data_IF_285212155753
#
_entry.id   IF_285212155753
#
_cell.length_a   1.000
_cell.length_b   1.000
_cell.length_c   1.000
_cell.angle_alpha   90.00
_cell.angle_beta   90.00
_cell.angle_gamma   90.00
#
_symmetry.space_group_name_H-M   'P 1'
#
loop_
_entity.id
_entity.type
_entity.pdbx_description
1 polymer ?
#
# COMPACT_ATOMS: atom_id res chain seq x y z
N UNK A 1 12.74 26.24 -13.34
CA UNK A 1 11.88 24.94 -13.05
C UNK A 1 10.83 25.19 -12.16
N UNK A 2 9.54 25.05 -12.32
CA UNK A 2 8.36 25.69 -11.15
C UNK A 2 8.31 25.15 -10.34
N UNK A 3 8.24 25.65 -9.29
CA UNK A 3 8.11 24.97 -7.94
C UNK A 3 6.90 23.96 -8.21
N UNK A 4 5.57 24.40 -8.81
CA UNK A 4 5.07 23.87 -9.00
C UNK A 4 5.29 22.35 -9.19
N UNK A 5 6.17 22.06 -10.36
CA UNK A 5 6.59 21.20 -11.12
C UNK A 5 7.43 19.99 -9.43
N UNK A 6 8.01 21.04 -8.71
CA UNK A 6 8.73 20.29 -7.49
C UNK A 6 8.00 19.68 -6.26
N UNK A 7 6.82 20.04 -5.99
CA UNK A 7 5.79 19.82 -5.10
C UNK A 7 5.25 18.71 -5.49
N UNK A 8 5.24 18.85 -7.14
CA UNK A 8 4.10 17.34 -7.44
C UNK A 8 5.17 16.26 -7.33
N UNK A 9 6.51 16.55 -7.73
CA UNK A 9 7.23 15.26 -7.84
C UNK A 9 7.79 14.91 -5.90
N UNK A 10 7.69 15.81 -5.19
CA UNK A 10 7.65 15.28 -4.07
C UNK A 10 6.79 14.23 -3.57
N UNK A 11 5.72 14.64 -3.63
CA UNK A 11 4.21 14.80 -3.29
C UNK A 11 4.38 12.53 -3.58
N UNK A 12 4.86 12.63 -5.26
CA UNK A 12 4.43 11.47 -5.80
C UNK A 12 5.81 10.59 -5.71
N UNK A 13 6.90 10.97 -5.23
CA UNK A 13 8.12 10.02 -4.68
C UNK A 13 7.36 9.49 -3.21
N UNK A 14 6.83 10.56 -2.42
CA UNK A 14 6.14 10.07 -1.13
C UNK A 14 5.39 8.75 -1.27
N UNK A 15 4.23 9.19 -2.36
CA UNK A 15 3.20 8.39 -2.29
C UNK A 15 3.56 6.87 -3.05
N UNK A 16 4.91 7.07 -3.33
CA UNK A 16 5.52 5.87 -4.40
C UNK A 16 5.96 5.06 -3.06
N UNK A 17 6.82 5.70 -2.29
CA UNK A 17 7.58 4.73 -1.03
C UNK A 17 6.61 4.40 -0.07
N UNK A 18 5.53 4.24 0.05
CA UNK A 18 4.22 3.61 0.93
C UNK A 18 3.79 3.22 0.27
N UNK A 19 3.40 1.97 1.08
CA UNK A 19 2.34 0.63 1.39
C UNK A 19 0.81 1.56 0.80
N UNK A 20 -0.03 1.21 -0.39
CA UNK A 20 -1.53 1.34 -0.52
C UNK A 20 -2.01 1.21 0.60
N UNK A 21 -2.59 2.65 1.15
CA UNK A 21 -3.66 2.31 1.79
C UNK A 21 -4.84 0.99 1.85
N UNK A 22 -5.24 1.17 1.19
CA UNK A 22 -5.86 -0.29 1.13
C UNK A 22 -5.12 -1.47 1.15
N UNK A 23 -4.27 -2.06 0.65
CA UNK A 23 -3.78 -3.03 0.95
C UNK A 23 -2.65 -2.96 2.73
N UNK A 24 -1.80 -2.11 2.89
CA UNK A 24 -1.95 -1.57 4.44
C UNK A 24 -2.94 -2.28 5.50
N UNK A 25 -4.54 -1.81 5.08
CA UNK A 25 -5.37 -1.76 5.84
C UNK A 25 -5.99 -3.32 5.77
N UNK A 26 -5.49 -3.73 4.85
CA UNK A 26 -6.43 -5.38 4.55
C UNK A 26 -5.27 -6.30 5.23
N UNK A 27 -3.91 -5.78 5.07
CA UNK A 27 -2.88 -6.42 5.91
C UNK A 27 -3.10 -6.51 7.63
N UNK A 28 -3.51 -5.13 8.08
CA UNK A 28 -3.46 -4.87 9.45
C UNK A 28 -4.90 -5.72 9.98
N UNK A 29 -5.87 -5.61 8.87
CA UNK A 29 -7.41 -6.40 9.55
C UNK A 29 -7.14 -7.86 9.41
N UNK A 30 -5.82 -8.64 8.81
CA UNK A 30 -5.74 -10.12 8.55
C UNK A 30 -4.66 -10.29 10.14
N UNK A 31 -4.05 -9.72 10.02
CA UNK A 31 -2.58 -9.81 10.69
C UNK A 31 -2.70 -9.31 11.99
N UNK A 32 -3.60 -8.12 12.42
CA UNK A 32 -3.72 -7.96 13.74
C UNK A 32 -5.53 -8.20 14.19
N UNK A 33 -6.31 -7.36 13.57
CA UNK A 33 -7.51 -7.36 14.12
C UNK A 33 -8.30 -8.95 14.04
N UNK A 34 -8.17 -9.54 12.90
CA UNK A 34 -9.16 -10.90 13.31
C UNK A 34 -8.31 -11.76 14.15
N UNK A 35 -6.97 -11.86 14.42
CA UNK A 35 -6.19 -12.68 15.26
C UNK A 35 -6.81 -11.98 17.16
N UNK A 36 -6.87 -11.09 16.78
CA UNK A 36 -7.09 -10.46 18.06
C UNK A 36 -8.78 -10.79 18.21
N UNK A 37 -9.71 -10.54 17.49
CA UNK A 37 -11.04 -10.79 17.56
C UNK A 37 -11.39 -12.02 18.06
N UNK A 38 -10.45 -13.46 17.50
CA UNK A 38 -10.28 -14.67 17.71
C UNK A 38 -10.02 -14.85 19.57
N UNK A 39 -9.04 -13.93 19.91
CA UNK A 39 -8.50 -14.46 21.05
C UNK A 39 -9.39 -13.59 22.07
N UNK A 40 -9.90 -12.36 21.70
CA UNK A 40 -11.17 -11.54 22.72
C UNK A 40 -12.88 -12.79 22.77
N UNK A 41 -13.10 -12.82 21.90
CA UNK A 41 -13.88 -13.42 21.87
C UNK A 41 -14.13 -15.15 22.36
N UNK A 42 -12.67 -15.58 22.03
CA UNK A 42 -12.84 -17.44 22.43
C UNK A 42 -11.87 -17.55 24.16
N UNK A 43 -11.02 -16.42 24.27
CA UNK A 43 -10.57 -16.44 25.13
C UNK A 43 -10.28 -15.49 26.57
N UNK A 44 -11.83 -14.05 26.33
CA UNK A 44 -11.34 -13.61 27.33
C UNK A 44 -12.46 -13.48 28.63
N UNK A 45 -12.65 -12.90 29.58
CA UNK A 45 -13.54 -13.24 30.56
C UNK A 45 -14.69 -12.79 30.35
N UNK A 46 -14.85 -11.18 29.53
CA UNK A 46 -16.15 -10.82 29.05
C UNK A 46 -17.15 -11.53 28.50
N UNK A 47 -16.69 -12.70 27.85
CA UNK A 47 -17.33 -13.29 26.83
C UNK A 47 -18.01 -15.00 27.42
N UNK A 48 -17.18 -14.80 29.30
CA UNK A 48 -17.24 -16.27 29.85
C UNK A 48 -18.73 -16.61 29.95
N UNK A 49 -19.60 -15.72 29.74
CA UNK A 49 -20.94 -16.23 29.33
C UNK A 49 -21.71 -17.44 28.37
N UNK A 50 -20.83 -16.81 26.72
CA UNK A 50 -20.90 -17.78 26.30
C UNK A 50 -20.47 -19.01 25.96
N UNK A 51 -21.18 -19.96 25.22
CA UNK A 51 -21.12 -21.61 25.20
C UNK A 51 -19.77 -21.65 24.49
N UNK A 52 -19.66 -21.24 23.43
CA UNK A 52 -18.15 -20.97 22.65
C UNK A 52 -16.90 -20.52 23.03
N UNK A 53 -17.03 -19.79 24.44
CA UNK A 53 -16.23 -19.54 25.21
C UNK A 53 -15.15 -20.50 26.04
N UNK A 54 -13.91 -20.47 25.78
CA UNK A 54 -13.19 -21.36 26.31
C UNK A 54 -12.27 -21.00 27.44
N UNK A 55 -12.36 -19.39 28.45
CA UNK A 55 -11.88 -18.87 29.04
C UNK A 55 -11.43 -20.19 30.04
N UNK A 56 -12.61 -20.69 30.35
CA UNK A 56 -12.70 -21.65 31.43
C UNK A 56 -11.84 -22.95 31.67
N UNK A 57 -11.18 -23.05 30.44
CA UNK A 57 -10.03 -24.29 30.50
C UNK A 57 -8.83 -23.55 30.43
N UNK A 58 -8.48 -22.44 30.57
CA UNK A 58 -7.40 -21.40 30.89
C UNK A 58 -6.53 -21.98 32.25
N UNK A 59 -5.52 -22.60 32.34
CA UNK A 59 -5.16 -22.99 33.72
C UNK A 59 -4.88 -21.88 34.60
N UNK A 60 -5.01 -22.06 36.24
CA UNK A 60 -4.04 -20.96 36.77
C UNK A 60 -2.64 -20.82 36.72
N UNK A 61 -2.02 -19.59 36.84
CA UNK A 61 -2.94 -18.04 36.88
C UNK A 61 -3.19 -18.00 35.12
N UNK A 62 -4.02 -17.39 35.13
CA UNK A 62 -5.36 -17.18 33.95
C UNK A 62 -4.45 -15.63 33.43
N UNK A 63 -3.50 -14.92 33.70
CA UNK A 63 -3.25 -13.70 33.62
C UNK A 63 -1.78 -14.31 32.97
N UNK A 64 -1.09 -14.98 33.35
CA UNK A 64 0.12 -15.62 32.91
C UNK A 64 -0.08 -16.36 31.85
N UNK A 65 -0.57 -17.04 31.01
CA UNK A 65 -1.42 -17.88 29.77
C UNK A 65 -1.65 -16.63 28.83
N UNK A 66 -2.93 -15.72 29.43
CA UNK A 66 -3.22 -14.77 28.54
C UNK A 66 -2.06 -14.02 28.02
N UNK A 67 -1.24 -13.28 28.77
CA UNK A 67 0.09 -12.53 28.32
C UNK A 67 1.00 -13.41 27.41
N UNK A 68 1.25 -15.01 27.56
CA UNK A 68 2.17 -15.78 26.56
C UNK A 68 1.05 -16.10 24.97
N UNK A 69 0.32 -16.34 25.23
CA UNK A 69 -1.07 -15.97 24.13
C UNK A 69 -0.32 -14.45 23.14
N UNK A 70 -0.31 -13.22 23.84
CA UNK A 70 -0.84 -12.26 23.40
C UNK A 70 0.90 -12.02 22.92
N UNK A 71 1.99 -12.47 23.66
CA UNK A 71 3.34 -12.70 22.95
C UNK A 71 3.33 -13.36 21.93
N UNK A 72 2.89 -14.75 21.76
CA UNK A 72 2.39 -15.26 20.45
C UNK A 72 1.52 -14.55 19.45
N UNK A 73 0.90 -14.35 19.81
CA UNK A 73 0.47 -13.29 18.47
C UNK A 73 1.10 -12.27 18.39
N UNK A 74 1.78 -11.22 18.84
CA UNK A 74 2.68 -9.99 18.33
C UNK A 74 3.88 -10.99 17.50
N UNK A 75 4.60 -11.70 17.97
CA UNK A 75 5.34 -12.84 17.52
C UNK A 75 5.04 -13.12 15.71
N UNK A 76 3.64 -13.67 15.84
CA UNK A 76 3.15 -14.20 15.03
C UNK A 76 3.06 -13.02 14.05
N UNK A 77 2.16 -12.03 14.32
CA UNK A 77 1.64 -10.88 13.69
C UNK A 77 3.31 -10.00 12.86
N UNK A 78 4.01 -10.51 13.78
CA UNK A 78 5.98 -9.24 13.38
C UNK A 78 6.01 -10.35 11.66
N UNK A 79 5.66 -12.38 12.13
CA UNK A 79 6.47 -13.04 11.05
C UNK A 79 5.93 -12.95 9.91
N UNK A 80 4.59 -12.83 9.92
CA UNK A 80 3.70 -12.57 8.89
C UNK A 80 3.86 -10.99 8.27
N UNK A 81 4.44 -10.11 8.44
CA UNK A 81 4.87 -8.93 7.86
C UNK A 81 6.32 -9.19 7.48
N UNK A 82 7.02 -9.88 8.11
CA UNK A 82 8.58 -10.00 7.38
C UNK A 82 7.97 -10.82 6.33
N UNK A 83 7.26 -11.87 6.37
CA UNK A 83 7.33 -12.63 5.18
C UNK A 83 6.48 -11.69 4.05
N UNK A 84 5.42 -10.66 4.16
CA UNK A 84 4.83 -10.16 3.43
C UNK A 84 6.06 -9.30 2.90
N UNK A 85 6.50 -8.34 3.51
CA UNK A 85 7.43 -7.47 3.25
C UNK A 85 8.89 -8.40 2.33
N UNK A 86 9.49 -9.13 2.65
CA UNK A 86 10.36 -10.14 1.33
C UNK A 86 9.74 -10.23 0.31
N UNK A 87 8.83 -10.77 0.36
CA UNK A 87 7.77 -10.76 -1.33
C UNK A 87 7.29 -9.42 -1.70
N UNK A 88 7.59 -8.54 -1.19
CA UNK A 88 7.38 -7.14 -2.00
C UNK A 88 6.18 -6.73 -1.78
N UNK A 89 4.67 -7.98 -0.82
CA UNK A 89 3.77 -7.70 -1.03
C UNK A 89 3.35 -5.75 -0.22
N UNK A 90 4.10 -5.39 0.88
CA UNK A 90 3.60 -4.13 1.73
C UNK A 90 5.65 -4.00 1.58
N UNK A 91 5.51 -2.32 2.04
CA UNK A 91 6.58 -1.29 2.01
C UNK A 91 7.14 -1.97 3.88
N UNK A 92 8.30 -1.41 3.95
CA UNK A 92 8.82 -1.71 5.48
C UNK A 92 7.71 -0.72 6.90
N UNK A 93 7.11 0.42 5.95
CA UNK A 93 5.86 0.84 6.89
C UNK A 93 5.10 0.60 7.50
N UNK A 94 4.68 -0.97 7.04
CA UNK A 94 3.72 -2.36 7.58
C UNK A 94 3.88 -2.75 8.96
N UNK A 95 5.10 -2.71 9.35
CA UNK A 95 6.07 -2.82 10.69
C UNK A 95 5.67 -2.01 11.98
N UNK A 96 5.10 -0.83 11.29
CA UNK A 96 5.19 0.10 12.40
C UNK A 96 3.42 0.32 12.71
N UNK A 97 2.72 0.09 11.83
CA UNK A 97 1.06 -0.04 11.74
C UNK A 97 1.08 -1.67 12.60
N UNK A 98 1.16 -2.59 11.73
CA UNK A 98 1.12 -4.01 12.88
C UNK A 98 1.61 -4.23 13.95
N UNK A 99 2.50 -3.85 14.44
CA UNK A 99 3.08 -3.76 15.33
C UNK A 99 2.62 -3.11 16.57
N UNK A 100 2.18 -1.53 16.27
CA UNK A 100 1.61 -0.67 17.03
C UNK A 100 0.26 -1.21 17.71
N UNK A 101 -0.53 -2.14 16.08
CA UNK A 101 -1.74 -2.06 16.70
C UNK A 101 -1.81 -4.00 17.49
N UNK A 102 -0.85 -4.54 17.15
CA UNK A 102 -0.35 -5.41 17.98
C UNK A 102 -0.87 -5.27 19.37
N UNK A 103 -0.03 -4.59 19.78
CA UNK A 103 0.39 -4.01 21.05
C UNK A 103 -0.61 -2.76 21.80
N UNK A 104 -1.40 -2.41 21.32
CA UNK A 104 -2.61 -1.78 21.76
C UNK A 104 -3.66 -2.48 21.99
N UNK A 105 -3.89 -3.81 21.14
CA UNK A 105 -4.62 -4.78 21.24
C UNK A 105 -4.76 -6.12 22.29
N UNK A 106 -3.35 -6.03 21.95
CA UNK A 106 -2.76 -6.83 23.62
C UNK A 106 -3.00 -6.64 24.73
N UNK A 107 -2.68 -5.08 24.76
CA UNK A 107 -3.01 -4.23 26.18
C UNK A 107 -4.28 -4.36 26.64
N UNK A 108 -5.29 -4.38 25.62
CA UNK A 108 -6.95 -4.65 25.74
C UNK A 108 -6.85 -6.15 26.54
N UNK A 109 -6.25 -6.72 25.99
CA UNK A 109 -6.52 -8.17 26.42
C UNK A 109 -6.19 -8.33 28.15
N UNK A 110 -5.15 -8.19 27.86
CA UNK A 110 -4.44 -8.19 29.41
C UNK A 110 -4.75 -7.38 30.20
N UNK A 111 -5.16 -6.50 30.02
CA UNK A 111 -6.25 -5.35 31.00
C UNK A 111 -6.86 -6.28 31.59
N UNK A 112 -7.89 -6.01 30.84
CA UNK A 112 -9.16 -6.92 31.12
C UNK A 112 -9.06 -8.06 32.31
N UNK A 113 -8.07 -8.34 32.17
CA UNK A 113 -8.03 -9.86 33.24
C UNK A 113 -7.34 -9.35 34.58
N UNK A 114 -6.71 -8.52 34.24
CA UNK A 114 -5.98 -8.05 35.96
C UNK A 114 -6.78 -6.94 37.20
N UNK A 115 -7.26 -6.14 35.87
CA UNK A 115 -8.36 -4.87 36.67
C UNK A 115 -9.55 -5.88 37.07
N UNK A 116 -9.96 -7.10 36.27
CA UNK A 116 -11.07 -8.09 36.94
C UNK A 116 -10.88 -8.31 38.32
N UNK A 117 -9.74 -8.66 38.37
CA UNK A 117 -9.12 -8.72 40.03
C UNK A 117 -9.14 -7.86 41.12
N UNK A 118 -9.27 -6.65 40.44
CA UNK A 118 -9.85 -5.23 41.52
C UNK A 118 -10.82 -5.31 41.68
N UNK A 119 -11.48 -5.36 43.25
CA UNK A 119 -12.43 -5.34 43.96
C UNK A 119 -13.15 -3.53 43.72
N UNK A 120 -12.99 -2.93 42.32
CA UNK A 120 -13.53 -1.60 42.66
C UNK A 120 -14.73 -1.24 41.69
N UNK A 121 -15.76 -1.49 42.48
CA UNK A 121 -17.05 -1.37 41.67
C UNK A 121 -17.46 -0.29 40.87
N UNK A 122 -16.43 0.91 40.26
CA UNK A 122 -16.61 2.12 39.64
C UNK A 122 -16.16 1.20 38.14
N UNK A 123 -17.22 0.41 37.47
CA UNK A 123 -16.75 0.36 36.03
C UNK A 123 -16.20 1.39 34.80
N UNK A 124 -16.60 2.24 35.46
CA UNK A 124 -16.29 3.70 34.07
C UNK A 124 -15.13 3.99 34.42
N UNK A 125 -14.22 4.03 35.74
CA UNK A 125 -12.55 3.67 36.28
C UNK A 125 -11.83 2.95 35.25
N UNK A 126 -12.61 1.96 35.86
CA UNK A 126 -11.32 0.39 35.28
C UNK A 126 -11.57 0.78 33.29
N UNK A 127 -12.97 1.48 32.89
CA UNK A 127 -12.83 1.14 31.28
C UNK A 127 -11.24 2.44 31.01
N UNK A 128 -11.88 3.76 32.14
CA UNK A 128 -10.54 4.51 31.57
C UNK A 128 -9.47 4.09 31.53
N UNK A 129 -9.19 3.44 32.79
CA UNK A 129 -7.67 2.69 33.09
C UNK A 129 -7.06 2.12 32.00
N UNK A 130 -8.22 1.02 31.20
CA UNK A 130 -7.94 0.06 30.48
C UNK A 130 -7.64 0.77 29.09
N UNK A 131 -8.19 2.24 28.90
CA UNK A 131 -8.29 2.80 27.50
C UNK A 131 -6.66 3.65 27.55
N UNK A 132 -6.22 4.13 28.55
CA UNK A 132 -5.16 4.96 28.89
C UNK A 132 -4.12 3.68 28.53
N UNK A 133 -4.27 2.69 29.36
CA UNK A 133 -2.99 1.93 29.08
C UNK A 133 -2.99 1.39 27.70
N UNK A 134 -3.88 0.86 27.13
CA UNK A 134 -4.14 0.57 25.55
C UNK A 134 -3.25 1.32 24.62
N UNK A 135 -3.81 2.85 24.78
CA UNK A 135 -3.21 4.23 24.11
C UNK A 135 -1.55 3.91 24.55
N UNK A 136 -1.09 3.77 25.62
CA UNK A 136 0.14 3.62 26.03
C UNK A 136 1.01 2.28 25.52
N UNK A 137 0.63 1.70 25.25
CA UNK A 137 1.10 0.04 24.78
C UNK A 137 1.34 0.59 23.23
N UNK A 138 0.26 0.91 22.93
CA UNK A 138 -0.11 1.48 21.38
C UNK A 138 1.22 1.77 20.46
N UNK A 139 1.16 3.43 21.76
CA UNK A 139 2.57 4.06 21.20
C UNK A 139 3.82 3.14 21.37
N UNK A 140 4.02 2.95 22.19
CA UNK A 140 5.36 1.95 22.51
C UNK A 140 5.54 0.59 21.55
N UNK A 141 4.31 0.20 20.90
CA UNK A 141 4.39 -0.82 19.64
C UNK A 141 4.68 -0.08 18.44
N UNK A 142 4.72 1.23 18.05
CA UNK A 142 4.34 2.72 16.96
C UNK A 142 6.30 2.28 16.96
N UNK A 143 6.67 3.18 18.20
CA UNK A 143 8.10 3.30 18.25
C UNK A 143 8.81 1.79 18.09
N UNK A 144 8.42 1.01 18.45
CA UNK A 144 9.29 -0.21 18.38
C UNK A 144 9.25 -0.95 16.82
N UNK A 145 8.15 -0.62 16.17
CA UNK A 145 7.70 -0.70 14.92
C UNK A 145 8.35 -0.18 13.98
N UNK A 146 8.64 1.17 14.34
CA UNK A 146 9.14 2.41 13.45
C UNK A 146 10.76 2.26 13.71
N UNK A 147 11.36 1.38 14.61
CA UNK A 147 12.96 0.84 14.69
C UNK A 147 12.94 -0.12 13.84
N UNK A 148 11.80 -1.50 14.05
CA UNK A 148 12.02 -2.61 12.70
C UNK A 148 12.11 -1.53 11.48
N UNK A 149 10.78 -1.12 11.03
CA UNK A 149 10.51 -0.17 9.67
C UNK A 149 12.36 0.18 9.39
N UNK A 150 12.61 1.24 9.97
CA UNK A 150 14.08 1.76 9.81
C UNK A 150 14.89 0.61 9.52
N UNK A 151 15.45 -0.36 10.15
CA UNK A 151 16.07 -1.50 9.95
C UNK A 151 16.03 -1.87 8.36
N UNK A 152 14.83 -2.09 8.19
CA UNK A 152 13.90 -3.04 6.76
C UNK A 152 14.74 -1.98 5.62
N UNK A 153 13.77 -0.77 6.35
CA UNK A 153 14.50 0.23 4.80
C UNK A 153 15.69 0.15 4.38
N UNK A 154 16.65 0.43 5.43
CA UNK A 154 18.35 0.54 5.72
C UNK A 154 18.89 -0.81 4.98
N UNK A 155 18.38 -1.73 4.96
CA UNK A 155 18.58 -3.00 4.72
C UNK A 155 17.95 -3.25 2.59
N UNK A 156 17.11 -2.55 2.44
CA UNK A 156 16.62 -2.00 1.12
C UNK A 156 17.56 -1.33 0.35
N UNK A 157 17.85 -0.65 0.91
CA UNK A 157 18.84 0.72 0.52
C UNK A 157 19.75 -0.11 0.09
N UNK A 158 20.77 -0.79 1.35
CA UNK A 158 21.79 -1.61 0.92
C UNK A 158 22.12 -2.49 -0.75
N UNK A 159 20.35 -2.75 -0.06
CA UNK A 159 20.08 -3.93 -1.97
C UNK A 159 20.10 -3.21 -3.03
N UNK A 160 19.74 -2.21 -2.84
CA UNK A 160 19.37 -1.23 -4.25
C UNK A 160 20.57 -0.38 -4.64
N UNK A 161 21.37 -0.11 -3.42
CA UNK A 161 22.86 0.55 -4.18
C UNK A 161 23.70 -0.72 -4.41
N UNK A 162 24.03 -1.87 -4.02
CA UNK A 162 24.50 -3.09 -4.91
C UNK A 162 24.05 -2.91 -6.15
N UNK A 163 22.68 -3.00 -6.50
CA UNK A 163 22.26 -3.29 -7.77
C UNK A 163 22.31 -1.96 -8.33
N UNK A 164 22.62 -0.87 -8.02
CA UNK A 164 22.84 0.32 -8.74
C UNK A 164 24.16 0.27 -9.40
N UNK A 165 24.91 0.03 -8.25
CA UNK A 165 26.86 -0.23 -9.21
C UNK A 165 26.83 -1.35 -10.12
N UNK A 166 25.63 -1.95 -9.92
CA UNK A 166 26.20 -3.44 -11.31
C UNK A 166 25.67 -2.67 -12.57
N UNK A 167 24.15 -1.71 -12.42
CA UNK A 167 23.97 -0.75 -13.67
C UNK A 167 24.83 0.17 -14.32
N UNK A 168 25.10 0.71 -13.29
CA UNK A 168 26.64 1.51 -13.86
C UNK A 168 27.52 1.02 -14.65
N UNK A 169 28.16 -0.12 -13.75
CA UNK A 169 29.02 -0.70 -14.26
C UNK A 169 29.34 -0.91 -16.06
N UNK A 170 27.61 -1.76 -16.05
CA UNK A 170 27.23 -2.06 -17.32
C UNK A 170 27.18 -1.23 -18.25
N UNK A 171 26.29 -0.16 -17.73
CA UNK A 171 26.45 1.23 -18.96
C UNK A 171 27.78 1.55 -19.27
N UNK A 172 28.87 1.65 -17.96
CA UNK A 172 30.09 1.86 -18.30
C UNK A 172 30.94 0.97 -19.34
N UNK A 173 30.51 -0.20 -20.06
CA UNK A 173 31.12 -1.23 -19.92
C UNK A 173 32.38 -2.02 -19.34
N UNK A 174 32.27 -1.41 -18.07
CA UNK A 174 33.00 -1.98 -17.15
C UNK A 174 33.27 -3.50 -16.67
N UNK A 175 31.75 -4.39 -16.81
CA UNK A 175 31.33 -5.26 -16.95
C UNK A 175 32.01 -6.17 -17.66
N UNK A 176 32.97 -7.01 -17.24
CA UNK A 176 33.66 -7.78 -18.40
C UNK A 176 32.97 -8.54 -19.31
N UNK A 177 33.73 -9.73 -19.63
CA UNK A 177 32.53 -10.90 -21.15
C UNK A 177 31.30 -11.59 -20.06
N UNK A 178 29.96 -11.34 -20.68
CA UNK A 178 28.85 -11.91 -20.01
C UNK A 178 28.97 -13.31 -19.62
N UNK A 179 29.97 -14.16 -20.02
CA UNK A 179 29.89 -15.28 -19.69
C UNK A 179 30.78 -15.44 -18.16
N UNK A 180 31.33 -14.71 -17.43
CA UNK A 180 31.72 -14.38 -16.49
C UNK A 180 30.95 -14.20 -15.60
N UNK A 181 29.77 -13.33 -15.84
CA UNK A 181 28.92 -12.87 -14.76
C UNK A 181 28.15 -13.76 -13.70
N UNK A 182 28.10 -13.41 -12.79
CA UNK A 182 27.21 -13.96 -11.65
C UNK A 182 25.97 -14.05 -11.74
N UNK A 183 25.04 -15.70 -11.96
CA UNK A 183 23.65 -15.70 -11.79
C UNK A 183 23.21 -14.25 -11.53
N UNK A 184 23.13 -13.78 -10.76
CA UNK A 184 22.73 -12.20 -9.58
C UNK A 184 22.98 -11.27 -10.54
N UNK A 185 23.84 -10.83 -11.01
CA UNK A 185 24.46 -10.06 -11.84
C UNK A 185 23.20 -10.29 -13.44
N UNK A 186 23.40 -11.23 -14.20
CA UNK A 186 22.96 -11.45 -15.09
C UNK A 186 21.30 -11.47 -15.30
N UNK A 187 20.61 -12.17 -13.52
CA UNK A 187 19.03 -11.30 -13.98
C UNK A 187 18.53 -10.06 -13.54
N UNK A 188 19.53 -9.01 -12.80
CA UNK A 188 19.13 -7.53 -12.59
C UNK A 188 19.25 -7.22 -14.09
N UNK A 189 20.64 -7.51 -14.85
CA UNK A 189 20.90 -6.73 -16.19
C UNK A 189 19.69 -7.22 -17.22
N UNK A 190 18.78 -8.42 -17.50
CA UNK A 190 17.70 -9.14 -18.39
C UNK A 190 16.38 -8.28 -17.85
N UNK A 191 16.35 -8.10 -16.38
CA UNK A 191 15.07 -7.30 -15.67
C UNK A 191 15.17 -5.75 -16.26
N UNK A 192 16.46 -4.73 -16.23
CA UNK A 192 16.57 -3.84 -16.68
C UNK A 192 16.71 -3.67 -17.95
N UNK A 193 16.73 -4.42 -18.84
CA UNK A 193 16.77 -4.48 -20.35
C UNK A 193 15.51 -4.66 -20.89
N UNK A 194 14.50 -5.87 -20.08
CA UNK A 194 13.23 -5.87 -20.50
C UNK A 194 12.36 -4.68 -20.06
N UNK A 195 12.62 -3.35 -18.54
CA UNK A 195 12.21 -2.66 -18.84
C UNK A 195 12.27 -1.53 -19.67
N UNK A 196 13.82 -1.60 -20.00
CA UNK A 196 14.03 -0.78 -21.43
C UNK A 196 13.00 -1.20 -22.44
N UNK A 197 12.78 -2.20 -23.18
CA UNK A 197 12.41 -2.72 -23.93
C UNK A 197 10.79 -2.13 -24.21
N UNK A 198 10.45 -2.59 -22.91
CA UNK A 198 8.61 -2.32 -22.43
C UNK A 198 8.49 -0.72 -22.40
N UNK A 199 9.42 -0.18 -21.91
CA UNK A 199 9.35 1.60 -21.93
C UNK A 199 9.34 2.16 -23.13
N UNK A 200 10.18 1.88 -24.17
CA UNK A 200 10.17 2.02 -25.67
C UNK A 200 8.89 1.29 -26.22
N UNK A 201 8.66 0.47 -26.12
CA UNK A 201 7.52 -0.18 -26.66
C UNK A 201 5.99 0.28 -26.13
N UNK A 202 5.82 1.32 -25.07
CA UNK A 202 5.02 2.10 -24.53
C UNK A 202 4.75 3.50 -24.68
N UNK A 203 6.32 3.62 -25.11
CA UNK A 203 5.97 5.15 -26.07
C UNK A 203 6.09 4.82 -27.38
N UNK A 204 6.17 4.01 -27.87
CA UNK A 204 5.67 3.65 -29.39
C UNK A 204 4.16 3.96 -29.56
N UNK A 205 3.24 2.68 -28.68
CA UNK A 205 2.01 3.21 -28.61
C UNK A 205 1.45 4.19 -28.36
N UNK A 206 1.87 4.92 -27.62
CA UNK A 206 1.54 6.58 -27.19
C UNK A 206 1.95 7.01 -28.26
N UNK A 207 2.95 7.50 -29.21
CA UNK A 207 3.04 7.95 -30.48
C UNK A 207 2.30 7.62 -31.50
N UNK A 208 2.03 6.54 -31.63
CA UNK A 208 0.62 5.74 -33.05
C UNK A 208 -0.77 6.54 -32.12
N UNK A 209 -1.10 6.63 -30.77
CA UNK A 209 -2.38 6.41 -30.38
C UNK A 209 -2.42 7.99 -31.23
N UNK A 210 -1.31 9.28 -30.42
CA UNK A 210 -1.01 10.61 -30.60
C UNK A 210 -1.64 10.65 -32.00
N UNK A 211 -0.86 10.03 -32.87
CA UNK A 211 -0.74 10.33 -34.67
C UNK A 211 -2.20 9.71 -34.79
N UNK A 212 -3.01 8.75 -34.55
CA UNK A 212 -4.18 8.30 -34.72
C UNK A 212 -5.31 9.21 -34.52
N UNK A 213 -5.07 9.89 -33.41
CA UNK A 213 -5.95 11.04 -32.73
C UNK A 213 -6.09 12.36 -33.60
N UNK A 214 -4.66 12.71 -33.50
CA UNK A 214 -4.70 13.82 -34.95
C UNK A 214 -5.09 13.73 -36.30
N UNK A 215 -5.01 12.50 -36.65
CA UNK A 215 -5.84 12.17 -38.21
C UNK A 215 -7.00 11.75 -38.16
N UNK A 216 -7.82 11.78 -37.08
CA UNK A 216 -9.49 11.38 -36.44
C UNK A 216 -9.95 12.86 -36.35
N UNK A 217 -9.06 13.73 -35.96
CA UNK A 217 -9.55 15.44 -35.82
C UNK A 217 -9.42 16.15 -36.61
N UNK A 218 -8.51 15.94 -37.51
CA UNK A 218 -8.53 16.24 -38.89
C UNK A 218 -9.33 15.86 -40.18
N UNK A 219 -9.57 14.54 -39.86
CA UNK A 219 -10.83 13.76 -40.73
C UNK A 219 -12.18 14.56 -40.33
N UNK A 220 -12.34 14.62 -39.31
CA UNK A 220 -13.53 15.40 -38.18
C UNK A 220 -13.95 16.38 -39.10
N UNK A 221 -13.14 17.18 -39.19
CA UNK A 221 -13.07 18.54 -39.06
C UNK A 221 -12.88 18.99 -40.49
N UNK A 222 -12.59 18.52 -41.74
CA UNK A 222 -12.91 18.44 -42.65
C UNK A 222 -14.52 17.87 -43.06
N UNK A 223 -14.53 16.97 -42.54
CA UNK A 223 -16.33 16.54 -42.44
C UNK A 223 -16.88 17.42 -42.32
N UNK A 224 -16.82 18.47 -41.33
CA UNK A 224 -17.80 19.36 -40.70
C UNK A 224 -17.81 20.87 -41.68
N UNK A 225 -16.18 20.89 -42.07
CA UNK A 225 -16.46 21.68 -43.26
C UNK A 225 -16.79 21.72 -44.30
N UNK A 226 -17.26 20.55 -45.23
CA UNK A 226 -17.75 19.82 -46.05
C UNK A 226 -19.50 19.84 -46.04
N UNK A 227 -19.76 19.57 -44.62
CA UNK A 227 -21.45 19.79 -43.97
C UNK A 227 -21.38 21.45 -44.27
N UNK A 228 -20.99 22.28 -43.88
CA UNK A 228 -20.93 23.39 -44.08
C UNK A 228 -21.08 23.85 -45.45
N UNK A 229 -19.65 23.68 -46.13
CA UNK A 229 -20.07 24.21 -47.59
C UNK A 229 -21.38 23.85 -48.25
N UNK A 230 -21.61 22.56 -48.00
CA UNK A 230 -22.67 21.71 -48.78
C UNK A 230 -24.08 22.18 -48.01
N UNK A 231 -23.96 22.89 -47.01
CA UNK A 231 -25.73 23.70 -46.67
C UNK A 231 -25.04 24.73 -47.02
N UNK A 232 -24.22 25.99 -46.68
CA UNK A 232 -24.25 27.30 -47.99
C UNK A 232 -24.79 27.31 -49.09
N UNK A 233 -24.38 25.95 -49.65
CA UNK A 233 -24.68 26.11 -51.12
C UNK A 233 -25.94 24.96 -51.60
N UNK A 234 -26.85 25.15 -51.10
CA UNK A 234 -28.40 24.67 -50.63
C UNK A 234 -28.67 26.22 -50.13
N UNK A 235 -28.30 26.73 -49.15
CA UNK A 235 -28.97 27.97 -48.74
C UNK A 235 -29.17 29.08 -50.14
N UNK A 236 -27.83 29.44 -50.74
CA UNK A 236 -27.41 29.96 -51.83
C UNK A 236 -28.75 29.36 -52.75
N UNK A 237 -28.61 28.21 -53.44
CA UNK A 237 -29.47 27.74 -54.05
C UNK A 237 -30.84 28.02 -53.83
N UNK A 238 -31.51 28.32 -52.81
CA UNK A 238 -32.70 28.51 -51.86
C UNK A 238 -32.91 29.89 -52.42
N UNK A 239 -31.72 31.10 -51.88
CA UNK A 239 -32.18 32.28 -52.18
C UNK A 239 -31.99 32.74 -53.68
N UNK A 240 -31.19 32.36 -54.28
CA UNK A 240 -31.23 32.69 -55.81
C UNK A 240 -32.72 31.60 -56.69
N UNK A 241 -33.15 30.87 -56.43
CA UNK A 241 -34.74 30.61 -56.53
C UNK A 241 -35.85 31.29 -55.98
N UNK A 242 -35.78 32.11 -54.79
CA UNK A 242 -36.26 33.36 -54.16
C UNK A 242 -36.45 34.30 -55.15
N UNK A 243 -35.15 34.61 -55.21
CA UNK A 243 -34.50 36.00 -56.04
C UNK A 243 -35.12 35.84 -57.43
N UNK A 244 -35.33 34.81 -58.24
CA UNK A 244 -35.49 34.82 -59.54
C UNK A 244 -36.87 34.73 -59.85
N UNK A 245 -37.92 33.97 -58.63
CA UNK A 245 -39.62 34.71 -58.47
C UNK A 245 -40.02 35.86 -58.26
N UNK A 246 -39.47 36.82 -57.58
CA UNK A 246 -39.32 38.15 -57.15
C UNK A 246 -39.00 39.07 -58.16
N UNK A 247 -38.54 38.83 -59.29
CA UNK A 247 -38.22 39.52 -60.49
C UNK A 247 -38.95 38.68 -61.81
#
# INVERSE_FOLDING_TARGET
MSESKQKVNTIRSFNLSRTNFWISALFQLLFAIVPFLFIWFFLLADFKNLSLNIYHWIPEPKLGYLVLICLGYILLALLLTLITWIFKWQKADGFTFVVGLTFLLSSIIVNQTWLDAWQFDKTIIKLLIRFILAIMFGLLGIVLGLFISTFARNFEYKQEDKQNAILEAYQENQLGDKTTWPRKTQKIIQAFEKKQIQAKSIQEKQAILNEKLINYHDQHYLKMQNKKTKTNQKLNAKEAKQRNKAK
#
